data_IF_929504299102
#
_entry.id   IF_929504299102
#
_cell.length_a   1.000
_cell.length_b   1.000
_cell.length_c   1.000
_cell.angle_alpha   90.00
_cell.angle_beta   90.00
_cell.angle_gamma   90.00
#
_symmetry.space_group_name_H-M   'P 1'
#
loop_
_entity.id
_entity.type
_entity.pdbx_description
1 polymer ?
#
# COMPACT_ATOMS: atom_id res chain seq x y z
N UNK A 1 15.24 -2.01 10.31
CA UNK A 1 15.31 -3.39 10.15
C UNK A 1 13.80 -3.46 9.14
N UNK A 2 14.25 -4.23 8.22
CA UNK A 2 13.20 -4.47 6.98
C UNK A 2 12.19 -6.03 7.14
N UNK A 3 10.99 -5.73 7.20
CA UNK A 3 9.72 -5.88 7.58
C UNK A 3 9.52 -7.32 7.51
N UNK A 4 10.50 -7.90 6.40
CA UNK A 4 10.62 -9.48 6.02
C UNK A 4 11.25 -10.14 6.53
N UNK A 5 12.38 -9.54 7.23
CA UNK A 5 13.52 -9.77 7.81
C UNK A 5 13.26 -10.17 9.29
N UNK A 6 12.42 -9.04 9.93
CA UNK A 6 11.91 -8.90 11.29
C UNK A 6 10.64 -10.48 11.60
N UNK A 7 9.96 -10.22 10.00
CA UNK A 7 8.44 -11.27 10.36
C UNK A 7 9.07 -12.65 10.32
N UNK A 8 10.28 -12.78 9.39
CA UNK A 8 10.82 -14.42 9.11
C UNK A 8 11.59 -14.82 10.53
N UNK A 9 12.22 -14.02 11.39
CA UNK A 9 12.91 -14.32 12.73
C UNK A 9 12.03 -14.35 13.59
N UNK A 10 10.51 -13.64 14.18
CA UNK A 10 9.19 -13.60 14.83
C UNK A 10 8.71 -15.49 14.39
N UNK A 11 8.68 -15.72 13.15
CA UNK A 11 8.09 -17.12 12.85
C UNK A 11 9.08 -18.48 13.20
N UNK A 12 10.27 -18.17 12.83
CA UNK A 12 11.26 -19.42 13.16
C UNK A 12 10.97 -19.36 15.13
N UNK A 13 10.92 -17.74 15.64
CA UNK A 13 10.63 -18.11 17.57
C UNK A 13 9.61 -18.73 17.49
N UNK A 14 8.36 -18.15 16.88
CA UNK A 14 7.02 -19.10 17.67
C UNK A 14 6.84 -20.56 17.04
N UNK A 15 8.00 -20.68 15.76
CA UNK A 15 7.75 -21.84 15.44
C UNK A 15 8.37 -23.24 16.51
N UNK A 16 9.45 -22.42 16.68
CA UNK A 16 10.54 -22.87 17.85
C UNK A 16 9.36 -23.34 19.44
N UNK A 17 8.94 -22.61 20.15
CA UNK A 17 8.23 -22.57 21.07
C UNK A 17 6.84 -23.11 20.71
N UNK A 18 6.68 -23.63 19.38
CA UNK A 18 5.63 -24.74 19.34
C UNK A 18 4.16 -24.40 19.11
N UNK A 19 4.12 -22.82 18.57
CA UNK A 19 3.15 -22.42 18.00
C UNK A 19 2.82 -22.33 16.56
N UNK A 20 3.65 -23.32 15.50
CA UNK A 20 3.83 -23.65 14.47
C UNK A 20 2.36 -23.47 13.77
N UNK A 21 1.09 -23.80 14.24
CA UNK A 21 0.16 -23.60 13.30
C UNK A 21 -0.24 -22.22 13.71
N UNK A 22 -0.04 -21.74 14.55
CA UNK A 22 -0.71 -19.94 13.98
C UNK A 22 0.19 -18.99 13.29
N UNK A 23 2.03 -19.59 13.14
CA UNK A 23 2.11 -19.34 12.08
C UNK A 23 1.72 -19.99 10.76
N UNK A 24 1.55 -21.65 10.39
CA UNK A 24 0.65 -21.05 9.16
C UNK A 24 -0.52 -21.02 9.06
N UNK A 25 -1.28 -20.63 9.77
CA UNK A 25 -2.67 -19.54 9.64
C UNK A 25 -2.73 -17.96 9.25
N UNK A 26 -1.17 -17.10 9.99
CA UNK A 26 -0.43 -16.30 9.12
C UNK A 26 0.08 -15.98 7.79
N UNK A 27 0.51 -17.07 7.55
CA UNK A 27 1.07 -17.38 6.19
C UNK A 27 0.06 -17.70 5.65
N UNK A 28 -0.93 -18.04 5.34
CA UNK A 28 -2.14 -18.17 4.60
C UNK A 28 -2.89 -16.71 4.55
N UNK A 29 -3.47 -16.54 5.67
CA UNK A 29 -3.85 -15.32 6.02
C UNK A 29 -3.32 -14.33 4.92
N UNK A 30 -1.62 -13.68 5.00
CA UNK A 30 -1.02 -12.99 3.99
C UNK A 30 -1.33 -13.68 2.18
N UNK A 31 -1.35 -14.71 1.87
CA UNK A 31 -1.40 -15.37 1.01
C UNK A 31 -2.62 -14.93 0.07
N UNK A 32 -3.65 -15.20 0.95
CA UNK A 32 -4.96 -15.40 0.56
C UNK A 32 -5.52 -13.43 0.09
N UNK A 33 -4.00 -12.81 1.20
CA UNK A 33 -4.73 -11.01 0.80
C UNK A 33 -4.01 -10.71 -0.47
N UNK A 34 -2.59 -11.39 -1.02
CA UNK A 34 -1.78 -11.36 -1.69
C UNK A 34 -2.98 -11.74 -3.24
N UNK A 35 -3.33 -12.61 -3.38
CA UNK A 35 -3.74 -13.39 -3.66
C UNK A 35 -5.65 -12.88 -4.67
N UNK A 36 -5.90 -11.64 -3.79
CA UNK A 36 -7.59 -11.26 -4.16
C UNK A 36 -8.38 -12.00 -3.27
N UNK A 37 -8.07 -13.05 -2.45
CA UNK A 37 -9.10 -14.36 -1.99
C UNK A 37 -9.75 -13.46 -0.06
N UNK A 38 -10.70 -12.29 -0.38
CA UNK A 38 -10.65 -11.11 0.49
C UNK A 38 -11.56 -12.10 1.42
N UNK A 39 -12.50 -13.15 0.87
CA UNK A 39 -13.23 -13.94 2.14
C UNK A 39 -12.69 -14.79 2.92
N UNK A 40 -11.64 -15.25 2.38
CA UNK A 40 -10.90 -16.20 2.81
C UNK A 40 -10.04 -15.62 3.63
N UNK A 41 -9.30 -14.51 3.73
CA UNK A 41 -8.21 -14.25 4.48
C UNK A 41 -8.99 -13.47 5.74
N UNK A 42 -10.52 -12.78 5.07
CA UNK A 42 -11.48 -12.63 6.35
C UNK A 42 -11.65 -13.68 7.57
N UNK A 43 -11.73 -14.53 6.87
CA UNK A 43 -12.35 -15.81 8.26
C UNK A 43 -10.86 -16.29 8.72
N UNK A 44 -9.73 -15.56 8.20
CA UNK A 44 -8.37 -16.13 9.28
C UNK A 44 -8.30 -15.32 10.06
N UNK A 45 -8.85 -13.87 10.09
CA UNK A 45 -8.45 -12.91 11.14
C UNK A 45 -9.08 -13.08 12.62
N UNK A 46 -9.50 -13.79 12.97
CA UNK A 46 -10.18 -13.92 14.31
C UNK A 46 -8.71 -14.63 14.93
N UNK A 47 -8.30 -15.83 14.36
CA UNK A 47 -7.60 -16.37 14.75
C UNK A 47 -5.80 -15.97 14.97
N UNK A 48 -5.96 -15.18 13.89
CA UNK A 48 -4.24 -14.38 13.37
C UNK A 48 -4.58 -13.15 14.93
N UNK A 49 -5.46 -12.32 14.80
CA UNK A 49 -5.25 -11.49 15.99
C UNK A 49 -5.50 -12.44 17.17
N UNK A 50 -6.04 -13.34 17.66
CA UNK A 50 -5.92 -14.23 18.90
C UNK A 50 -4.42 -14.87 19.23
N UNK A 51 -3.56 -14.98 18.17
CA UNK A 51 -2.24 -15.33 17.93
C UNK A 51 -1.81 -13.98 18.53
N UNK A 52 -1.64 -12.81 17.58
CA UNK A 52 -1.31 -11.68 18.37
C UNK A 52 -1.22 -11.16 19.68
N UNK A 53 -2.49 -11.36 20.48
CA UNK A 53 -2.93 -10.87 21.65
C UNK A 53 -2.19 -12.43 22.79
N UNK A 54 -1.83 -13.36 22.02
CA UNK A 54 -1.03 -14.96 23.06
C UNK A 54 0.27 -14.22 22.94
N UNK A 55 0.70 -13.79 21.91
CA UNK A 55 1.81 -13.62 21.63
C UNK A 55 2.67 -12.51 22.96
N UNK A 56 1.68 -11.46 22.61
CA UNK A 56 1.82 -10.18 23.40
C UNK A 56 2.87 -8.95 23.03
N UNK A 57 3.27 -9.21 21.45
CA UNK A 57 4.05 -8.84 20.74
C UNK A 57 3.53 -7.64 20.27
N UNK A 58 3.42 -6.38 20.63
CA UNK A 58 3.08 -4.82 19.81
C UNK A 58 3.47 -4.88 18.77
N UNK A 59 4.23 -5.46 17.94
CA UNK A 59 4.77 -4.80 16.55
C UNK A 59 4.02 -6.02 15.81
N UNK A 60 3.50 -7.32 16.45
CA UNK A 60 2.62 -7.94 15.70
C UNK A 60 1.10 -8.02 15.67
N UNK A 61 0.82 -7.29 16.64
CA UNK A 61 -0.44 -6.44 16.45
C UNK A 61 -0.64 -5.72 15.50
N UNK A 62 0.32 -4.50 15.38
CA UNK A 62 0.54 -3.28 14.61
C UNK A 62 0.49 -4.24 12.94
N UNK A 63 1.51 -5.37 12.75
CA UNK A 63 1.86 -6.17 11.36
C UNK A 63 -0.26 -6.62 10.96
N UNK A 64 -0.77 -7.09 11.95
CA UNK A 64 -1.93 -7.55 11.47
C UNK A 64 -3.14 -6.72 11.19
N UNK A 65 -3.07 -5.64 12.00
CA UNK A 65 -4.03 -4.61 11.83
C UNK A 65 -3.84 -4.04 10.57
N UNK A 66 -2.38 -4.07 10.26
CA UNK A 66 -2.34 -3.29 8.85
C UNK A 66 -2.73 -4.16 7.66
N UNK A 67 -2.24 -5.79 7.93
CA UNK A 67 -2.79 -6.62 6.87
C UNK A 67 -4.80 -6.85 6.58
N UNK A 68 -4.89 -6.58 8.05
CA UNK A 68 -6.43 -6.43 7.77
C UNK A 68 -7.17 -5.58 7.13
N UNK A 69 -6.30 -3.69 7.53
CA UNK A 69 -6.88 -2.66 6.39
C UNK A 69 -6.52 -2.89 5.17
N UNK A 70 -5.02 -3.33 4.93
CA UNK A 70 -5.05 -3.88 3.10
C UNK A 70 -6.54 -4.45 2.79
N UNK A 71 -7.01 -5.35 3.61
CA UNK A 71 -8.24 -6.32 2.84
C UNK A 71 -9.03 -5.44 2.92
N UNK A 72 -9.46 -4.51 4.01
CA UNK A 72 -10.52 -3.66 3.85
C UNK A 72 -10.60 -2.74 3.31
N UNK A 73 -10.00 -1.92 4.08
CA UNK A 73 -9.53 -0.59 3.03
C UNK A 73 -9.24 -0.70 1.70
N UNK A 74 -8.46 -1.21 1.45
CA UNK A 74 -7.48 -2.08 0.26
C UNK A 74 -8.77 -2.27 -1.12
N UNK A 75 -8.66 -3.68 -0.63
CA UNK A 75 -9.52 -4.74 -1.39
C UNK A 75 -11.25 -4.14 -1.56
N UNK A 76 -11.69 -4.12 -0.08
CA UNK A 76 -12.80 -3.87 -0.45
C UNK A 76 -13.58 -2.13 0.07
N UNK A 77 -12.74 -1.10 -0.35
CA UNK A 77 -13.05 0.28 -0.34
C UNK A 77 -13.75 0.55 1.08
N UNK A 78 -13.58 -0.14 2.00
CA UNK A 78 -14.35 0.23 3.40
C UNK A 78 -13.36 1.20 4.10
N UNK A 79 -13.93 2.76 3.74
CA UNK A 79 -14.04 4.01 4.25
C UNK A 79 -14.50 4.27 5.59
N UNK A 80 -15.64 4.82 5.87
CA UNK A 80 -16.75 5.12 6.61
C UNK A 80 -16.53 3.71 7.92
N UNK A 81 -17.00 2.47 7.51
CA UNK A 81 -17.06 1.60 8.52
C UNK A 81 -16.16 1.20 9.12
N UNK A 82 -14.68 1.04 8.24
CA UNK A 82 -13.36 0.73 8.59
C UNK A 82 -12.55 2.16 9.71
N UNK A 83 -12.76 3.11 9.69
CA UNK A 83 -12.58 4.96 9.79
C UNK A 83 -11.72 4.63 11.35
N UNK A 84 -13.03 4.08 12.72
CA UNK A 84 -12.73 4.32 13.44
C UNK A 84 -11.49 3.07 14.27
N UNK A 85 -11.52 2.05 13.13
CA UNK A 85 -10.38 1.25 13.63
C UNK A 85 -9.20 1.18 13.12
N UNK A 86 -8.99 1.87 12.06
CA UNK A 86 -8.05 2.44 11.31
C UNK A 86 -7.32 3.76 12.29
N UNK A 87 -8.11 4.38 12.40
CA UNK A 87 -7.57 5.66 13.77
C UNK A 87 -6.71 5.27 14.59
N UNK A 88 -7.58 3.78 15.33
CA UNK A 88 -7.00 3.40 16.71
C UNK A 88 -5.71 2.73 16.22
N UNK A 89 -5.67 1.87 15.02
CA UNK A 89 -4.12 1.14 14.82
C UNK A 89 -3.35 2.48 14.38
N UNK A 90 -3.99 3.31 13.69
CA UNK A 90 -2.94 4.52 14.09
C UNK A 90 -1.89 5.16 15.15
N UNK A 91 -3.04 4.85 15.68
CA UNK A 91 -2.30 5.79 17.33
C UNK A 91 -1.49 4.78 17.96
N UNK A 92 -2.53 3.00 18.17
CA UNK A 92 -1.20 2.02 18.33
C UNK A 92 0.22 1.67 17.80
N UNK A 93 0.06 2.05 16.71
CA UNK A 93 1.34 1.65 15.73
C UNK A 93 2.54 3.24 16.29
N UNK A 94 1.45 4.81 16.67
CA UNK A 94 2.78 5.52 16.91
C UNK A 94 2.64 5.23 18.68
N UNK A 95 2.28 4.34 19.18
CA UNK A 95 3.00 4.34 20.73
C UNK A 95 4.29 4.12 20.81
N UNK A 96 5.08 3.95 21.94
CA UNK A 96 6.34 3.79 22.12
C UNK A 96 6.70 2.72 22.09
N UNK A 97 6.45 1.73 22.25
CA UNK A 97 6.57 -0.41 22.06
C UNK A 97 6.44 -0.86 20.93
N UNK A 98 5.48 0.41 20.00
CA UNK A 98 5.24 -0.05 18.70
C UNK A 98 6.03 1.09 17.65
N UNK A 99 6.11 1.95 17.89
CA UNK A 99 6.87 3.26 17.15
C UNK A 99 8.06 2.96 15.96
N UNK A 100 8.90 1.85 16.33
CA UNK A 100 10.08 1.30 15.83
C UNK A 100 9.68 -0.29 15.13
N UNK A 101 8.28 -0.54 14.96
CA UNK A 101 8.22 -1.70 14.48
C UNK A 101 8.16 -0.93 12.80
N UNK A 102 8.79 -1.84 12.36
CA UNK A 102 9.23 -1.99 10.58
C UNK A 102 7.64 -1.75 9.57
N UNK A 103 6.95 -1.72 10.72
CA UNK A 103 5.40 -2.06 9.63
C UNK A 103 4.57 -0.39 9.85
N UNK A 104 4.77 0.28 11.27
CA UNK A 104 3.93 1.27 11.88
C UNK A 104 4.10 2.22 10.69
N UNK A 105 5.00 2.47 9.66
CA UNK A 105 5.33 3.40 8.71
C UNK A 105 3.70 3.29 7.75
N UNK A 106 3.02 2.34 7.81
CA UNK A 106 2.39 1.54 6.58
C UNK A 106 1.18 1.69 7.04
N UNK A 107 0.89 1.86 8.35
CA UNK A 107 -0.38 2.27 9.08
C UNK A 107 -0.76 4.03 9.05
N UNK A 108 0.29 4.26 8.72
CA UNK A 108 -0.15 5.55 7.71
C UNK A 108 -0.88 5.75 6.10
N UNK A 109 -0.51 4.93 5.38
CA UNK A 109 -1.25 4.20 4.72
C UNK A 109 -2.36 4.12 4.14
N UNK A 110 -2.60 3.38 5.56
CA UNK A 110 -4.15 3.10 5.95
C UNK A 110 -5.09 3.83 6.06
N UNK A 111 -4.80 5.21 6.95
CA UNK A 111 -5.21 6.10 7.34
C UNK A 111 -6.01 7.08 6.09
N UNK A 112 -4.50 7.51 5.63
CA UNK A 112 -4.86 8.05 3.97
C UNK A 112 -5.61 7.54 3.09
N UNK A 113 -5.48 5.83 2.97
CA UNK A 113 -6.76 5.59 1.86
C UNK A 113 -8.21 5.35 2.42
N UNK A 114 -8.24 5.37 3.76
CA UNK A 114 -9.41 5.17 4.15
C UNK A 114 -10.43 6.71 4.66
N UNK A 115 -9.41 7.74 4.53
CA UNK A 115 -10.28 8.76 4.36
C UNK A 115 -10.00 9.13 2.51
N UNK A 116 -9.07 8.72 1.77
CA UNK A 116 -10.12 8.39 0.51
C UNK A 116 -10.88 7.84 -0.06
N UNK A 117 -11.36 6.80 0.88
CA UNK A 117 -12.74 6.25 0.55
C UNK A 117 -13.90 6.53 1.13
N UNK A 118 -13.55 7.76 2.13
CA UNK A 118 -14.89 8.14 2.84
C UNK A 118 -15.13 9.55 1.88
N UNK A 119 -14.23 10.71 1.64
CA UNK A 119 -14.40 11.96 0.98
C UNK A 119 -12.79 11.96 0.60
N UNK A 120 -12.32 11.54 -0.87
CA UNK A 120 -10.89 11.83 -1.11
C UNK A 120 -11.04 12.98 -0.74
N UNK A 121 -11.73 14.09 -2.10
CA UNK A 121 -11.28 15.58 -1.76
C UNK A 121 -11.66 16.53 -0.29
N UNK A 122 -12.97 15.82 0.06
CA UNK A 122 -12.85 16.60 1.35
C UNK A 122 -11.83 16.51 2.52
N UNK A 123 -10.94 15.42 2.29
CA UNK A 123 -9.91 15.10 3.05
C UNK A 123 -8.58 15.53 2.38
N UNK A 124 -8.65 15.86 1.88
CA UNK A 124 -7.25 15.59 0.84
C UNK A 124 -6.05 16.46 1.52
N UNK A 125 -6.62 17.76 2.06
CA UNK A 125 -5.75 18.47 2.73
C UNK A 125 -4.76 17.86 4.07
N UNK A 126 -5.83 16.81 4.92
CA UNK A 126 -5.52 16.11 5.66
C UNK A 126 -4.28 15.01 5.75
N UNK A 127 -5.05 14.21 4.33
CA UNK A 127 -4.19 13.44 3.51
C UNK A 127 -2.83 13.69 3.10
N UNK A 128 -2.78 15.12 2.71
CA UNK A 128 -1.58 15.61 2.15
C UNK A 128 -0.50 15.79 3.29
N UNK A 129 -0.85 16.33 3.87
CA UNK A 129 -0.36 16.85 5.63
C UNK A 129 0.53 15.65 6.17
N UNK A 130 -0.69 14.77 6.41
CA UNK A 130 0.30 13.45 7.08
C UNK A 130 1.24 12.53 6.73
N UNK A 131 0.99 12.70 5.21
CA UNK A 131 2.41 12.23 4.14
C UNK A 131 3.52 13.26 4.26
N UNK A 132 3.52 14.29 4.07
CA UNK A 132 4.23 15.28 3.98
C UNK A 132 4.88 14.74 5.07
N UNK A 133 4.42 14.96 6.55
CA UNK A 133 4.95 14.57 7.66
C UNK A 133 5.97 13.39 7.88
N UNK A 134 5.04 12.58 7.36
CA UNK A 134 5.85 11.10 7.12
C UNK A 134 7.16 10.88 6.10
N UNK A 135 7.22 11.24 5.57
CA UNK A 135 8.02 11.57 4.16
C UNK A 135 9.79 12.22 4.81
N UNK A 136 9.20 12.98 5.27
CA UNK A 136 10.17 14.03 6.02
C UNK A 136 11.36 12.94 6.75
N UNK A 137 10.66 12.17 7.93
CA UNK A 137 11.40 11.24 8.23
C UNK A 137 11.35 9.44 7.71
N UNK A 138 11.11 9.52 6.74
CA UNK A 138 11.41 8.22 5.58
C UNK A 138 12.88 8.23 4.75
N UNK A 139 13.82 7.50 4.79
CA UNK A 139 14.56 7.04 4.08
C UNK A 139 14.49 6.56 2.94
N UNK A 140 14.38 7.32 1.73
CA UNK A 140 14.11 6.74 0.08
C UNK A 140 14.18 5.10 -0.16
N UNK A 141 15.30 4.51 0.61
CA UNK A 141 15.92 3.86 0.47
C UNK A 141 14.86 2.36 0.83
N UNK A 142 13.78 2.88 1.29
CA UNK A 142 12.75 1.57 1.80
C UNK A 142 11.76 2.15 1.28
N UNK A 143 11.03 0.58 0.68
CA UNK A 143 10.02 0.41 -0.28
C UNK A 143 8.52 1.18 0.27
N UNK A 144 8.53 1.70 1.64
CA UNK A 144 7.26 2.54 2.24
C UNK A 144 7.17 3.78 1.45
N UNK A 145 8.78 4.65 1.49
CA UNK A 145 9.00 5.67 0.72
C UNK A 145 7.93 5.86 -0.58
N UNK A 146 7.84 4.99 -1.48
CA UNK A 146 7.43 4.83 -2.38
C UNK A 146 5.55 5.02 -2.16
N UNK A 147 5.51 3.99 -1.31
CA UNK A 147 3.65 3.65 -1.17
C UNK A 147 3.05 5.50 -0.44
N UNK A 148 4.08 6.01 0.21
CA UNK A 148 4.01 7.38 1.33
C UNK A 148 3.73 8.38 -0.14
N UNK A 149 4.23 8.47 -0.99
CA UNK A 149 4.87 9.67 -2.25
C UNK A 149 3.41 9.06 -3.27
N UNK A 150 3.06 7.63 -3.60
CA UNK A 150 1.65 7.40 -4.15
C UNK A 150 0.54 7.88 -3.31
N UNK A 151 0.55 7.78 -2.46
CA UNK A 151 -0.54 8.48 -1.80
C UNK A 151 -0.71 9.89 -1.37
N UNK A 152 0.57 10.59 -1.42
CA UNK A 152 0.34 12.03 -1.21
C UNK A 152 -0.03 12.51 -2.92
N UNK A 153 0.36 11.90 -3.74
CA UNK A 153 0.08 11.98 -5.33
C UNK A 153 -1.07 12.08 -5.27
N UNK A 154 -1.52 10.90 -5.34
CA UNK A 154 -3.19 10.53 -5.33
C UNK A 154 -4.07 11.35 -4.34
N UNK A 155 -3.74 12.12 -2.93
CA UNK A 155 -4.36 13.20 -2.49
C UNK A 155 -4.44 14.45 -3.58
N UNK A 156 -3.19 15.14 -4.17
CA UNK A 156 -3.45 15.86 -5.17
C UNK A 156 -3.81 15.38 -6.58
N UNK A 157 -4.48 14.48 -6.36
CA UNK A 157 -5.24 14.58 -7.65
C UNK A 157 -6.52 14.37 -6.99
N UNK A 158 -7.40 14.37 -5.72
CA UNK A 158 -8.22 14.31 -5.44
C UNK A 158 -8.15 16.03 -5.21
N UNK A 159 -7.66 16.80 -4.50
CA UNK A 159 -7.66 18.17 -4.63
C UNK A 159 -7.38 18.84 -5.78
N UNK A 160 -7.97 18.29 -7.10
CA UNK A 160 -7.88 18.71 -8.20
C UNK A 160 -6.54 19.36 -9.10
N UNK A 161 -5.43 18.92 -8.42
CA UNK A 161 -3.78 19.38 -8.75
C UNK A 161 -3.10 18.67 -9.64
N UNK A 162 -3.12 17.94 -10.63
CA UNK A 162 -2.57 16.83 -10.79
C UNK A 162 -0.85 17.11 -11.84
N UNK A 163 -0.79 18.28 -12.02
CA UNK A 163 0.17 18.96 -12.33
C UNK A 163 0.99 19.05 -11.53
N UNK A 164 0.72 19.03 -9.90
CA UNK A 164 1.20 19.25 -8.94
C UNK A 164 1.89 17.66 -8.15
N UNK A 165 0.89 17.06 -8.71
CA UNK A 165 1.15 15.25 -8.76
C UNK A 165 1.78 15.20 -9.61
N UNK A 166 2.05 15.19 -10.97
CA UNK A 166 2.91 14.76 -11.74
C UNK A 166 4.52 15.65 -11.15
N UNK A 167 4.84 16.67 -10.53
CA UNK A 167 6.09 17.32 -10.43
C UNK A 167 6.78 16.84 -9.27
N UNK A 168 5.30 16.17 -8.32
CA UNK A 168 6.10 16.34 -6.96
C UNK A 168 6.58 14.16 -7.16
N UNK A 169 5.81 13.22 -8.53
CA UNK A 169 6.19 11.83 -8.52
C UNK A 169 7.68 12.14 -9.28
N UNK A 170 7.88 13.04 -10.16
CA UNK A 170 8.86 13.12 -10.47
C UNK A 170 9.92 13.09 -9.72
N UNK A 171 10.18 13.93 -8.71
CA UNK A 171 10.51 14.30 -7.94
C UNK A 171 10.87 13.33 -6.56
N UNK A 172 10.02 12.47 -6.19
CA UNK A 172 10.22 11.27 -5.65
C UNK A 172 10.51 10.47 -5.93
N UNK A 173 10.48 9.89 -7.31
CA UNK A 173 11.15 9.30 -8.51
C UNK A 173 12.59 9.53 -8.46
N UNK A 174 13.13 10.09 -8.42
CA UNK A 174 14.52 11.13 -8.49
C UNK A 174 15.10 10.84 -6.92
N UNK A 175 14.27 10.74 -6.04
CA UNK A 175 15.12 10.43 -4.75
C UNK A 175 15.25 9.21 -4.65
N UNK A 176 14.20 8.58 -5.06
CA UNK A 176 13.95 6.46 -5.46
C UNK A 176 15.39 6.00 -6.12
N UNK A 177 15.67 6.04 -7.09
CA UNK A 177 16.62 6.46 -7.87
C UNK A 177 18.28 6.39 -7.47
N UNK A 178 18.30 7.97 -7.14
CA UNK A 178 19.63 8.15 -6.10
C UNK A 178 19.95 7.66 -4.64
N UNK A 179 18.98 7.24 -3.90
CA UNK A 179 18.93 6.00 -2.89
C UNK A 179 19.48 4.72 -3.46
N UNK A 180 19.84 4.50 -4.91
CA UNK A 180 19.81 3.31 -5.60
C UNK A 180 18.86 1.78 -5.77
N UNK A 181 17.26 2.46 -5.07
CA UNK A 181 16.51 1.64 -5.55
C UNK A 181 15.71 2.07 -7.01
N UNK A 182 14.55 0.54 -7.17
CA UNK A 182 14.00 0.80 -8.67
C UNK A 182 12.77 1.35 -8.15
N UNK A 183 12.08 2.03 -9.32
CA UNK A 183 10.67 2.50 -9.17
C UNK A 183 9.96 1.40 -9.13
N UNK A 184 9.12 2.00 -8.02
CA UNK A 184 8.06 0.79 -7.36
C UNK A 184 6.62 0.37 -8.33
N UNK A 185 5.89 -0.69 -8.40
CA UNK A 185 4.70 -0.70 -9.39
C UNK A 185 3.58 0.76 -9.00
N UNK A 186 2.94 0.72 -7.81
CA UNK A 186 2.94 2.06 -7.13
C UNK A 186 2.77 3.36 -7.70
N UNK A 187 4.33 3.95 -8.13
CA UNK A 187 4.85 4.79 -8.73
C UNK A 187 4.14 4.88 -10.30
N UNK A 188 4.29 4.15 -10.73
CA UNK A 188 3.48 3.96 -12.38
C UNK A 188 2.28 3.76 -12.69
N UNK A 189 1.02 3.09 -11.19
CA UNK A 189 -0.10 3.55 -11.17
C UNK A 189 -0.68 4.76 -11.21
N UNK A 190 0.08 5.71 -10.09
CA UNK A 190 -0.54 7.30 -9.50
C UNK A 190 0.07 7.90 -10.51
N UNK A 191 0.98 7.61 -11.44
CA UNK A 191 1.74 8.77 -12.86
C UNK A 191 0.49 8.10 -13.75
N UNK A 192 0.19 7.30 -14.01
CA UNK A 192 -0.65 7.20 -15.27
C UNK A 192 -1.83 7.11 -14.96
N UNK A 193 -2.52 7.38 -13.91
CA UNK A 193 -3.51 7.95 -13.39
C UNK A 193 -3.50 9.70 -13.48
N UNK A 194 -2.65 10.18 -13.38
CA UNK A 194 -2.64 11.81 -13.44
C UNK A 194 -2.71 12.04 -14.71
N UNK A 195 -1.41 11.40 -15.70
CA UNK A 195 -1.71 11.75 -17.30
C UNK A 195 -3.00 11.11 -17.51
N UNK A 196 -3.53 10.33 -17.54
CA UNK A 196 -4.99 10.11 -18.02
C UNK A 196 -6.16 11.76 -17.38
N UNK A 197 -5.92 12.27 -16.07
CA UNK A 197 -6.97 12.87 -15.69
C UNK A 197 -6.50 14.37 -16.47
N UNK A 198 -5.07 14.37 -16.59
CA UNK A 198 -4.70 15.70 -17.63
C UNK A 198 -4.76 15.05 -19.33
N UNK A 199 -5.47 14.61 -19.58
CA UNK A 199 -5.85 14.17 -21.01
C UNK A 199 -4.32 13.80 -21.65
N UNK A 200 -3.53 13.31 -21.33
CA UNK A 200 -2.00 12.52 -21.67
C UNK A 200 -2.15 11.82 -22.42
N UNK A 201 -3.03 10.47 -22.66
CA UNK A 201 -2.86 9.35 -23.00
C UNK A 201 -1.43 8.45 -23.46
N UNK A 202 -1.02 9.07 -24.60
CA UNK A 202 0.25 8.46 -25.15
C UNK A 202 1.74 8.97 -24.27
N UNK A 203 1.68 10.04 -23.22
CA UNK A 203 2.53 9.76 -22.23
C UNK A 203 2.21 8.72 -21.21
N UNK A 204 0.89 8.70 -20.76
CA UNK A 204 0.47 7.41 -19.86
C UNK A 204 0.75 6.17 -20.76
N UNK A 205 0.37 5.80 -22.16
CA UNK A 205 0.99 4.99 -22.96
C UNK A 205 2.43 4.56 -22.72
N UNK A 206 3.51 5.47 -22.78
CA UNK A 206 5.17 5.23 -22.59
C UNK A 206 5.10 4.96 -21.14
N UNK A 207 4.61 5.27 -20.14
CA UNK A 207 4.77 4.95 -18.73
C UNK A 207 4.07 2.99 -18.52
N UNK A 208 3.36 2.91 -19.35
CA UNK A 208 2.73 1.37 -19.12
C UNK A 208 3.55 0.76 -20.06
N UNK A 209 4.15 0.80 -21.14
CA UNK A 209 5.20 0.26 -21.63
C UNK A 209 6.72 0.02 -21.12
N UNK A 210 6.47 1.04 -20.43
CA UNK A 210 7.99 1.15 -19.45
C UNK A 210 7.53 -0.12 -18.13
N UNK A 211 6.05 0.12 -17.29
CA UNK A 211 5.61 -0.51 -16.69
C UNK A 211 5.88 -2.47 -17.15
N UNK A 212 5.52 -2.89 -17.83
CA UNK A 212 4.99 -3.97 -18.77
C UNK A 212 6.38 -4.83 -19.10
N UNK A 213 7.39 -3.84 -19.78
CA UNK A 213 8.22 -4.35 -19.59
C UNK A 213 9.39 -4.96 -18.66
N UNK A 214 8.87 -4.32 -17.63
CA UNK A 214 9.53 -4.47 -16.12
C UNK A 214 9.28 -5.58 -15.28
N UNK A 215 8.36 -6.12 -15.51
CA UNK A 215 7.18 -7.23 -15.05
C UNK A 215 8.43 -8.53 -15.59
N UNK A 216 8.96 -9.00 -14.78
CA UNK A 216 9.57 -10.63 -14.57
C UNK A 216 9.32 -11.21 -13.24
N UNK A 217 9.31 -12.57 -13.31
CA UNK A 217 8.88 -13.58 -12.41
C UNK A 217 7.65 -13.70 -12.27
N UNK A 218 7.55 -14.33 -11.17
CA UNK A 218 5.64 -14.32 -10.47
C UNK A 218 5.20 -13.27 -10.44
N UNK A 219 4.40 -12.52 -10.95
CA UNK A 219 3.45 -11.66 -10.78
C UNK A 219 2.70 -12.01 -9.86
N UNK A 220 1.79 -11.00 -8.36
CA UNK A 220 0.51 -11.58 -7.36
C UNK A 220 -0.45 -10.98 -8.46
N UNK A 221 -1.75 -11.93 -8.08
CA UNK A 221 -2.73 -11.47 -8.60
C UNK A 221 -3.26 -9.80 -8.62
N UNK A 222 -2.95 -9.36 -7.01
CA UNK A 222 -3.04 -7.86 -6.91
C UNK A 222 -2.45 -7.20 -7.71
N UNK A 223 -1.35 -7.38 -8.11
CA UNK A 223 0.09 -6.56 -8.76
C UNK A 223 -0.67 -6.23 -10.20
N UNK A 224 -1.14 -7.65 -10.55
CA UNK A 224 -1.80 -8.04 -12.41
C UNK A 224 -2.67 -7.65 -12.33
N UNK A 225 -4.14 -7.51 -11.65
CA UNK A 225 -5.34 -6.72 -11.83
C UNK A 225 -5.26 -5.17 -11.71
N UNK A 226 -3.98 -4.44 -11.35
CA UNK A 226 -4.04 -3.08 -11.16
C UNK A 226 -3.42 -2.84 -12.61
N UNK A 227 -2.41 -3.19 -13.01
CA UNK A 227 -1.33 -3.24 -13.84
C UNK A 227 -2.50 -3.44 -15.13
N UNK A 228 -3.53 -4.26 -15.45
CA UNK A 228 -4.01 -5.04 -16.51
C UNK A 228 -5.73 -3.82 -16.38
N UNK A 229 -6.07 -3.10 -15.55
CA UNK A 229 -6.91 -2.26 -15.17
C UNK A 229 -6.28 -0.68 -15.41
N UNK A 230 -5.47 -0.41 -15.38
CA UNK A 230 -4.84 0.96 -16.47
C UNK A 230 -4.19 0.80 -17.48
N UNK A 231 -3.45 -0.44 -18.01
CA UNK A 231 -3.57 -0.45 -19.57
C UNK A 231 -4.92 -0.64 -19.94
N UNK A 232 -5.97 -0.94 -19.73
CA UNK A 232 -7.49 -1.16 -20.51
C UNK A 232 -7.72 0.98 -19.95
N UNK A 233 -7.59 1.65 -19.35
CA UNK A 233 -7.95 2.59 -19.11
C UNK A 233 -6.80 3.55 -20.34
N UNK A 234 -5.76 3.19 -20.50
CA UNK A 234 -4.96 4.30 -21.45
C UNK A 234 -5.69 3.69 -22.88
N UNK A 235 -5.39 2.53 -23.29
CA UNK A 235 -5.88 2.06 -24.32
C UNK A 235 -7.24 2.76 -25.00
N UNK A 236 -8.71 3.00 -23.73
CA UNK A 236 -9.46 3.27 -24.14
C UNK A 236 -9.61 4.88 -23.99
N UNK A 237 -8.53 5.96 -23.45
CA UNK A 237 -8.18 6.92 -23.88
C UNK A 237 -7.55 7.59 -25.27
N UNK A 238 -6.62 6.11 -25.77
CA UNK A 238 -6.49 6.22 -26.87
C UNK A 238 -7.27 5.48 -28.34
N UNK A 239 -8.66 5.31 -27.67
CA UNK A 239 -9.06 4.69 -28.70
C UNK A 239 -9.27 3.45 -29.79
N UNK A 240 -8.40 2.55 -28.78
CA UNK A 240 -7.71 1.46 -29.19
C UNK A 240 -8.71 0.21 -28.51
N UNK A 241 -10.11 0.34 -28.70
CA UNK A 241 -10.93 -0.23 -27.84
C UNK A 241 -10.92 -2.12 -27.70
N UNK A 242 -10.53 -2.18 -29.18
CA UNK A 242 -10.48 -3.55 -29.41
C UNK A 242 -9.18 -4.43 -28.70
N UNK A 243 -8.29 -3.58 -28.36
CA UNK A 243 -7.00 -4.13 -27.35
C UNK A 243 -7.27 -3.79 -25.47
N UNK A 244 -8.45 -3.25 -25.76
CA UNK A 244 -8.67 -2.39 -23.95
C UNK A 244 -9.28 -3.79 -23.54
#
# INVERSE_FOLDING_TARGET
>A
MDIWSWLGKLKAELRESGKGQAVDSLDRMLQHIFNLEVTQAQALLPEVKALAKTVGNPWLEVFVGHWEMRNRVGSLLEGETALAQVVTLFERANREDARQCPQSVCVTQDLVSCYANVDGAGWAEERIAVCDETLQRLDPSRGCFSCISYEKADALLDDGRPEDALAFLDEQQGKILAAGQPTYDCMHEVRIATLLQLKRPEQAWTVMAEWDAGVKGHEWPTERQQRMMYKAQVLAQLKQDDEA
#
